data_IF_177541575632
#
_entry.id   IF_177541575632
#
_cell.length_a   1.000
_cell.length_b   1.000
_cell.length_c   1.000
_cell.angle_alpha   90.00
_cell.angle_beta   90.00
_cell.angle_gamma   90.00
#
_symmetry.space_group_name_H-M   'P 1'
#
loop_
_entity.id
_entity.type
_entity.pdbx_description
1 polymer ?
#
# COMPACT_ATOMS: atom_id res chain seq x y z
N UNK A 1 -22.62 -16.25 4.65
CA UNK A 1 -22.87 -15.51 3.77
C UNK A 1 -22.07 -15.23 2.23
N UNK A 2 -22.05 -16.07 1.54
CA UNK A 2 -21.18 -15.94 0.31
C UNK A 2 -21.49 -14.93 -0.74
N UNK A 3 -20.95 -13.78 -0.80
CA UNK A 3 -21.32 -12.85 -1.57
C UNK A 3 -20.73 -12.99 -2.89
N UNK A 4 -21.07 -13.45 -4.50
CA UNK A 4 -20.47 -13.68 -5.68
C UNK A 4 -20.09 -12.24 -6.08
N UNK A 5 -18.53 -12.11 -6.15
CA UNK A 5 -18.00 -10.83 -7.15
C UNK A 5 -17.75 -11.09 -8.32
N UNK A 6 -18.58 -10.52 -9.07
CA UNK A 6 -18.77 -10.71 -10.46
C UNK A 6 -17.72 -9.92 -11.27
N UNK A 7 -16.77 -9.21 -10.38
CA UNK A 7 -15.67 -8.88 -11.27
C UNK A 7 -14.18 -9.44 -11.11
N UNK A 8 -14.32 -10.45 -9.93
CA UNK A 8 -13.20 -11.36 -9.59
C UNK A 8 -13.64 -13.09 -9.66
N UNK A 9 -14.78 -13.45 -10.55
CA UNK A 9 -15.65 -14.28 -11.03
C UNK A 9 -15.48 -15.74 -9.75
N UNK A 10 -15.61 -15.27 -8.40
CA UNK A 10 -15.53 -15.97 -7.10
C UNK A 10 -16.54 -15.24 -5.99
N UNK A 11 -16.85 -16.36 -5.28
CA UNK A 11 -17.76 -16.50 -4.34
C UNK A 11 -16.81 -16.46 -3.39
N UNK A 12 -17.33 -15.52 -2.28
CA UNK A 12 -16.29 -15.13 -1.17
C UNK A 12 -17.13 -14.47 0.00
N UNK A 13 -16.94 -15.16 1.48
CA UNK A 13 -17.50 -15.00 2.13
C UNK A 13 -17.92 -13.89 3.14
N UNK A 14 -18.37 -12.94 3.14
CA UNK A 14 -18.77 -11.56 3.95
C UNK A 14 -17.72 -11.30 4.81
N UNK A 15 -17.93 -12.24 6.19
CA UNK A 15 -17.08 -12.22 7.03
C UNK A 15 -15.59 -12.12 6.52
N UNK A 16 -15.20 -13.22 6.00
CA UNK A 16 -13.85 -12.56 5.29
C UNK A 16 -13.48 -11.64 4.67
N UNK A 17 -14.34 -11.02 4.05
CA UNK A 17 -13.93 -9.49 3.47
C UNK A 17 -14.13 -8.24 4.60
N UNK A 18 -14.98 -8.58 5.62
CA UNK A 18 -15.09 -7.61 6.32
C UNK A 18 -13.93 -7.35 7.34
N UNK A 19 -13.14 -8.72 7.47
CA UNK A 19 -12.44 -8.88 9.00
C UNK A 19 -11.01 -8.08 8.34
N UNK A 20 -10.66 -8.76 6.91
CA UNK A 20 -9.70 -8.54 6.15
C UNK A 20 -9.70 -6.84 6.14
N UNK A 21 -10.61 -5.91 5.82
CA UNK A 21 -11.05 -4.69 5.54
C UNK A 21 -10.41 -4.37 6.74
N UNK A 22 -11.10 -4.81 7.90
CA UNK A 22 -11.13 -3.90 9.59
C UNK A 22 -9.24 -4.35 9.60
N UNK A 23 -8.76 -5.45 9.55
CA UNK A 23 -7.91 -5.93 10.14
C UNK A 23 -6.53 -4.40 9.43
N UNK A 24 -7.01 -4.51 7.67
CA UNK A 24 -5.99 -4.07 7.02
C UNK A 24 -5.76 -2.13 7.05
N UNK A 25 -7.37 -1.97 7.10
CA UNK A 25 -7.95 -0.43 7.72
C UNK A 25 -6.85 0.10 8.63
N UNK A 26 -7.13 -1.03 10.05
CA UNK A 26 -6.18 -0.65 11.47
C UNK A 26 -4.65 -0.51 11.28
N UNK A 27 -4.24 -1.71 10.50
CA UNK A 27 -3.12 -1.37 10.38
C UNK A 27 -2.42 -0.76 9.92
N UNK A 28 -3.19 0.22 8.38
CA UNK A 28 -3.12 1.20 7.54
C UNK A 28 -2.67 2.30 8.26
N UNK A 29 -3.82 2.71 9.04
CA UNK A 29 -4.13 3.67 9.90
C UNK A 29 -3.00 3.73 11.04
N UNK A 30 -2.24 2.68 11.75
CA UNK A 30 -1.46 2.79 12.62
C UNK A 30 0.18 3.54 11.77
N UNK A 31 -0.12 2.27 10.61
CA UNK A 31 1.61 3.32 9.81
C UNK A 31 1.56 3.92 9.10
N UNK A 32 0.24 4.89 9.02
CA UNK A 32 0.01 6.31 8.07
C UNK A 32 0.79 5.80 6.34
N UNK A 33 0.81 4.36 6.06
CA UNK A 33 1.27 4.65 4.45
C UNK A 33 -0.30 3.96 3.68
N UNK A 34 -1.11 4.33 4.60
CA UNK A 34 -2.67 4.19 3.47
C UNK A 34 -2.66 2.85 2.99
N UNK A 35 -3.77 2.69 3.30
CA UNK A 35 -4.06 0.49 2.94
C UNK A 35 -3.73 0.09 2.03
N UNK A 36 -3.24 0.78 0.61
CA UNK A 36 -3.06 -0.17 -0.41
C UNK A 36 -2.12 -0.98 -0.12
N UNK A 37 -1.06 -0.89 0.52
CA UNK A 37 0.51 -1.90 0.42
C UNK A 37 0.36 -3.21 1.07
N UNK A 38 -0.58 -2.93 1.91
CA UNK A 38 -1.12 -4.35 2.59
C UNK A 38 -2.46 -5.06 2.38
N UNK A 39 -3.40 -4.28 1.62
CA UNK A 39 -4.76 -5.00 1.46
C UNK A 39 -4.38 -5.42 0.19
N UNK A 40 -3.59 -5.33 -0.99
CA UNK A 40 -3.56 -5.78 -1.99
C UNK A 40 -3.11 -7.28 -2.08
N UNK A 41 -2.00 -7.28 -1.06
CA UNK A 41 -1.92 -8.94 -1.22
C UNK A 41 -2.56 -9.64 -0.61
N UNK A 42 -2.90 -9.25 0.66
CA UNK A 42 -3.96 -9.73 1.27
C UNK A 42 -5.33 -10.28 0.90
N UNK A 43 -5.73 -9.79 -0.54
CA UNK A 43 -7.04 -9.51 -1.57
C UNK A 43 -6.24 -10.83 -2.29
N UNK A 44 -4.97 -10.73 -2.92
CA UNK A 44 -4.51 -11.53 -3.64
C UNK A 44 -4.22 -13.35 -3.20
N UNK A 45 -3.57 -13.22 -1.76
CA UNK A 45 -3.80 -13.98 -1.04
C UNK A 45 -4.68 -14.78 -0.82
N UNK A 46 -6.20 -13.96 -0.93
CA UNK A 46 -7.51 -14.81 -0.44
C UNK A 46 -7.87 -15.33 -1.86
N UNK A 47 -7.37 -15.23 -3.13
CA UNK A 47 -7.75 -15.93 -4.27
C UNK A 47 -8.25 -14.60 -5.49
N UNK A 48 -7.97 -13.61 -5.18
CA UNK A 48 -8.55 -12.70 -5.63
C UNK A 48 -7.22 -12.03 -7.39
N UNK A 49 -7.94 -12.14 -8.30
CA UNK A 49 -7.01 -11.81 -9.05
C UNK A 49 -5.90 -10.96 -9.15
N UNK A 50 -5.13 -10.70 -9.00
CA UNK A 50 -3.77 -9.21 -9.08
C UNK A 50 -4.42 -8.16 -9.74
N UNK A 51 -4.99 -8.53 -10.99
CA UNK A 51 -5.18 -7.23 -11.87
C UNK A 51 -6.30 -6.42 -11.03
N UNK A 52 -7.53 -7.08 -10.43
CA UNK A 52 -8.77 -6.40 -9.81
C UNK A 52 -8.57 -6.14 -8.34
N UNK A 53 -7.21 -6.92 -7.68
CA UNK A 53 -6.71 -6.46 -6.33
C UNK A 53 -5.94 -4.83 -6.68
N UNK A 54 -5.10 -5.02 -7.72
CA UNK A 54 -4.90 -3.84 -7.97
C UNK A 54 -5.43 -2.74 -8.01
N UNK A 55 -6.84 -2.69 -9.12
CA UNK A 55 -7.62 -1.56 -9.67
C UNK A 55 -8.52 -1.22 -8.49
N UNK A 56 -8.62 -1.94 -7.89
CA UNK A 56 -9.97 -2.23 -6.68
C UNK A 56 -8.93 -0.88 -5.58
N UNK A 57 -7.68 -1.25 -4.89
CA UNK A 57 -6.73 -0.52 -4.60
C UNK A 57 -6.71 0.83 -4.51
N UNK A 58 -6.16 0.67 -5.97
CA UNK A 58 -6.06 2.39 -7.15
C UNK A 58 -6.83 3.23 -6.56
N UNK A 59 -8.21 3.17 -6.62
CA UNK A 59 -9.48 3.97 -6.40
C UNK A 59 -9.35 4.00 -5.06
N UNK A 60 -9.34 3.24 -4.29
CA UNK A 60 -9.09 3.85 -2.38
C UNK A 60 -7.51 4.61 -2.01
N UNK A 61 -6.35 4.40 -2.90
CA UNK A 61 -5.84 5.33 -2.76
C UNK A 61 -6.18 6.66 -3.40
N UNK A 62 -6.45 6.75 -4.53
CA UNK A 62 -7.07 8.23 -5.42
C UNK A 62 -7.63 8.83 -3.89
N UNK A 63 -9.22 8.28 -3.15
CA UNK A 63 -9.92 8.76 -2.58
C UNK A 63 -9.09 9.41 -1.38
N UNK A 64 -8.29 8.25 -0.60
CA UNK A 64 -7.56 9.08 0.45
C UNK A 64 -6.14 9.74 0.21
N UNK A 65 -5.92 9.84 -0.95
CA UNK A 65 -5.02 11.00 -1.56
C UNK A 65 -5.99 12.53 -1.54
N UNK A 66 -6.91 12.67 -2.38
CA UNK A 66 -7.61 13.56 -2.52
C UNK A 66 -8.29 14.00 -0.94
N UNK A 67 -8.59 13.06 0.11
CA UNK A 67 -8.89 13.88 1.37
C UNK A 67 -7.69 14.50 1.82
N UNK A 68 -6.76 13.73 2.19
CA UNK A 68 -5.10 14.01 2.83
C UNK A 68 -5.00 15.40 2.12
N UNK A 69 -5.09 15.52 0.36
CA UNK A 69 -4.47 16.86 0.04
C UNK A 69 -5.43 18.09 0.66
N UNK A 70 -6.86 17.87 0.28
CA UNK A 70 -7.60 18.89 0.79
C UNK A 70 -7.79 19.38 1.96
N UNK A 71 -7.03 18.84 3.11
CA UNK A 71 -7.20 18.70 4.86
C UNK A 71 -5.44 19.53 4.27
N UNK A 72 -4.07 18.96 3.93
CA UNK A 72 -2.81 19.67 3.76
C UNK A 72 -2.77 21.01 2.77
N UNK A 73 -3.48 21.56 1.91
CA UNK A 73 -3.57 22.41 1.56
C UNK A 73 -4.77 23.88 1.73
N UNK A 74 -5.17 23.44 2.59
CA UNK A 74 -5.94 24.37 3.82
C UNK A 74 -5.08 24.30 5.02
N UNK A 75 -3.87 23.94 5.09
CA UNK A 75 -3.46 24.40 6.23
C UNK A 75 -1.50 24.90 5.53
N UNK A 76 -1.47 25.39 4.10
CA UNK A 76 -0.47 25.80 3.55
C UNK A 76 0.44 25.04 3.39
N UNK A 77 0.43 23.58 3.46
CA UNK A 77 1.97 22.62 3.71
C UNK A 77 2.07 22.18 2.34
N UNK A 78 1.64 23.13 1.15
CA UNK A 78 1.34 21.95 0.27
C UNK A 78 2.19 22.80 -0.83
N UNK A 79 3.99 21.75 -1.08
CA UNK A 79 4.40 21.83 -2.03
C UNK A 79 3.83 21.61 -3.28
N UNK A 80 2.96 22.28 -4.11
CA UNK A 80 2.94 22.43 -5.74
C UNK A 80 3.68 21.91 -6.79
N UNK A 81 5.12 22.58 -6.54
CA UNK A 81 6.40 22.38 -7.41
C UNK A 81 6.59 21.04 -7.34
N UNK A 82 7.51 20.42 -6.12
CA UNK A 82 7.26 19.21 -6.03
C UNK A 82 6.29 18.35 -6.16
N UNK A 83 5.21 18.64 -5.71
CA UNK A 83 3.87 17.79 -5.74
C UNK A 83 3.37 17.17 -7.76
N UNK A 84 3.85 18.52 -8.90
CA UNK A 84 3.94 18.14 -9.84
C UNK A 84 4.98 17.50 -10.10
N UNK A 85 6.17 17.75 -9.50
CA UNK A 85 7.40 16.78 -10.55
C UNK A 85 7.10 15.43 -9.90
N UNK A 86 6.58 15.05 -8.91
CA UNK A 86 6.31 13.61 -8.93
C UNK A 86 5.23 13.20 -9.11
N UNK A 87 4.29 13.78 -9.52
CA UNK A 87 2.81 14.01 -10.28
C UNK A 87 3.63 13.22 -11.88
N UNK A 88 4.52 14.01 -12.95
CA UNK A 88 4.81 13.56 -13.77
C UNK A 88 6.10 12.44 -13.76
N UNK A 89 6.76 12.12 -12.82
CA UNK A 89 7.32 11.35 -12.08
C UNK A 89 6.51 9.54 -12.34
N UNK A 90 5.78 9.97 -11.70
CA UNK A 90 4.24 8.95 -11.29
C UNK A 90 3.68 8.34 -12.47
N UNK A 91 3.01 9.69 -13.18
CA UNK A 91 2.59 9.35 -14.42
C UNK A 91 3.39 8.41 -15.84
N UNK A 92 4.88 9.21 -15.44
CA UNK A 92 5.82 8.03 -17.03
C UNK A 92 5.93 6.44 -15.85
N UNK A 93 6.33 6.67 -14.93
CA UNK A 93 6.40 5.35 -14.14
C UNK A 93 5.34 4.11 -14.00
N UNK A 94 4.07 4.84 -13.82
CA UNK A 94 2.43 4.29 -13.49
C UNK A 94 2.42 3.62 -15.11
N UNK A 95 2.44 4.38 -16.25
CA UNK A 95 2.33 4.01 -17.96
C UNK A 95 3.36 3.33 -18.28
N UNK A 96 4.55 2.99 -17.63
CA UNK A 96 5.25 2.47 -18.18
C UNK A 96 5.16 0.52 -17.30
N UNK A 97 4.78 0.67 -16.34
CA UNK A 97 4.42 -0.38 -15.01
C UNK A 97 3.07 -0.91 -15.89
N UNK A 98 1.70 -0.37 -16.49
CA UNK A 98 0.71 -0.64 -17.50
C UNK A 98 1.18 -1.43 -18.38
N UNK A 99 2.53 -1.10 -19.34
CA UNK A 99 2.80 -1.68 -20.19
C UNK A 99 3.42 -2.99 -20.30
N UNK A 100 4.47 -3.06 -19.01
CA UNK A 100 4.84 -3.78 -18.63
C UNK A 100 4.38 -4.99 -18.24
N UNK A 101 2.65 -4.75 -17.33
CA UNK A 101 1.81 -5.33 -17.21
C UNK A 101 0.91 -6.23 -17.92
N UNK A 102 0.99 -5.12 -19.23
CA UNK A 102 0.06 -5.83 -20.23
C UNK A 102 1.17 -7.02 -21.36
N UNK A 103 2.43 -6.76 -20.74
CA UNK A 103 3.39 -7.57 -21.65
C UNK A 103 3.43 -8.54 -21.11
N UNK A 104 3.49 -8.78 -19.83
CA UNK A 104 3.59 -10.15 -18.50
C UNK A 104 2.51 -10.80 -18.69
N UNK A 105 1.15 -10.00 -18.75
CA UNK A 105 0.14 -10.80 -19.05
C UNK A 105 -0.36 -11.79 -19.91
N UNK A 106 0.45 -11.54 -21.05
CA UNK A 106 0.61 -11.86 -22.16
C UNK A 106 1.11 -13.56 -22.54
N UNK A 107 2.10 -13.27 -21.46
CA UNK A 107 2.83 -14.50 -21.29
C UNK A 107 2.55 -15.11 -20.38
N UNK A 108 1.64 -14.59 -19.99
CA UNK A 108 0.52 -15.61 -18.59
C UNK A 108 1.93 -16.05 -17.02
N UNK A 109 2.35 -14.59 -17.32
CA UNK A 109 3.48 -15.34 -16.36
C UNK A 109 3.06 -13.92 -14.83
N UNK A 110 2.41 -13.51 -15.08
CA UNK A 110 1.84 -11.69 -14.21
C UNK A 110 1.80 -12.85 -12.61
N UNK A 111 0.36 -13.23 -12.40
CA UNK A 111 0.49 -13.94 -11.48
C UNK A 111 1.85 -13.74 -10.55
N UNK A 112 2.55 -14.59 -10.62
CA UNK A 112 3.81 -15.43 -9.93
C UNK A 112 4.86 -13.67 -10.51
N UNK A 113 5.06 -12.95 -11.04
CA UNK A 113 6.15 -12.03 -10.82
C UNK A 113 4.99 -10.76 -9.79
N UNK A 114 3.97 -10.76 -9.65
CA UNK A 114 3.20 -10.22 -9.07
C UNK A 114 3.63 -10.42 -7.34
N UNK A 115 3.59 -11.61 -7.43
CA UNK A 115 3.70 -12.34 -6.32
C UNK A 115 4.91 -12.08 -5.63
N UNK A 116 6.28 -12.69 -6.19
CA UNK A 116 7.52 -12.17 -6.07
C UNK A 116 7.76 -11.09 -5.49
N UNK A 117 7.63 -9.74 -7.03
CA UNK A 117 7.22 -8.75 -6.35
C UNK A 117 6.72 -7.49 -4.98
N UNK A 118 6.11 -7.98 -4.45
CA UNK A 118 5.23 -7.74 -3.27
C UNK A 118 5.73 -8.40 -2.35
N UNK A 119 6.31 -9.76 -2.48
CA UNK A 119 7.16 -10.56 -1.35
C UNK A 119 8.35 -9.74 -1.12
N UNK A 120 9.34 -9.28 -2.44
CA UNK A 120 10.52 -8.96 -2.55
C UNK A 120 9.98 -7.35 -1.39
N UNK A 121 9.06 -6.41 -1.95
CA UNK A 121 8.96 -5.41 -1.49
C UNK A 121 8.54 -5.15 0.31
N UNK A 122 7.54 -5.97 0.09
CA UNK A 122 7.22 -6.19 2.07
C UNK A 122 8.05 -6.58 2.43
N UNK A 123 8.98 -7.70 2.51
CA UNK A 123 10.11 -8.44 2.93
C UNK A 123 11.24 -6.99 3.50
N UNK A 124 11.66 -5.93 2.08
CA UNK A 124 12.57 -5.21 2.27
C UNK A 124 12.06 -3.99 3.31
N UNK A 125 10.55 -3.82 2.84
CA UNK A 125 9.73 -2.60 4.12
C UNK A 125 9.75 -3.29 5.47
N UNK A 126 9.45 -4.28 5.53
CA UNK A 126 9.16 -5.25 7.14
C UNK A 126 10.72 -5.30 7.62
N UNK A 127 11.85 -5.48 6.99
CA UNK A 127 13.28 -5.60 7.51
C UNK A 127 13.89 -4.41 7.84
N UNK A 128 13.50 -3.23 6.85
CA UNK A 128 13.76 -1.94 7.15
C UNK A 128 13.36 -1.19 8.53
N UNK A 129 11.76 -1.49 8.41
CA UNK A 129 11.17 -1.13 10.14
C UNK A 129 11.30 -1.61 11.12
N UNK A 130 11.52 -3.23 10.76
CA UNK A 130 12.35 -3.85 12.14
C UNK A 130 13.69 -3.09 12.33
N UNK A 131 14.88 -2.92 11.35
CA UNK A 131 16.28 -2.40 11.69
C UNK A 131 15.90 -0.95 12.84
N UNK A 132 15.00 -0.42 12.14
CA UNK A 132 14.91 0.70 12.52
C UNK A 132 14.38 1.07 13.86
N UNK A 133 13.41 0.12 14.16
CA UNK A 133 12.65 -0.46 15.46
C UNK A 133 13.47 -1.04 16.21
N UNK A 134 14.68 -1.73 15.95
CA UNK A 134 15.78 -2.36 16.82
C UNK A 134 16.65 -1.44 16.84
N UNK A 135 17.35 -0.35 15.97
CA UNK A 135 18.03 0.38 15.86
C UNK A 135 17.52 1.35 17.29
N UNK A 136 16.66 2.07 17.12
CA UNK A 136 15.62 2.89 18.52
C UNK A 136 15.58 2.36 19.38
N UNK A 137 15.43 1.35 19.69
CA UNK A 137 15.22 -0.12 21.11
C UNK A 137 17.11 -0.14 21.83
N UNK A 138 17.79 -0.44 20.84
CA UNK A 138 19.23 -0.78 21.33
C UNK A 138 20.22 1.18 21.78
N UNK A 139 19.22 2.21 21.24
CA UNK A 139 19.75 3.59 21.14
C UNK A 139 19.10 3.83 22.78
N UNK A 140 18.04 3.62 23.01
CA UNK A 140 17.29 3.70 24.10
C UNK A 140 17.58 3.06 25.36
N UNK A 141 18.40 2.15 25.33
CA UNK A 141 19.34 0.88 26.20
C UNK A 141 20.58 1.71 26.69
N UNK A 142 21.48 1.97 25.60
CA UNK A 142 22.19 2.82 25.14
C UNK A 142 22.42 3.96 26.10
N UNK A 143 21.58 5.25 26.35
CA UNK A 143 21.46 6.27 27.05
C UNK A 143 20.22 6.55 27.64
N UNK A 144 20.07 6.63 29.14
CA UNK A 144 18.66 6.24 29.50
C UNK A 144 18.05 7.80 29.89
N UNK A 145 19.28 8.66 30.03
CA UNK A 145 19.04 10.45 30.49
C UNK A 145 19.61 11.24 29.01
N UNK A 146 18.90 10.97 27.56
CA UNK A 146 19.34 12.37 26.87
C UNK A 146 18.00 12.74 26.65
N UNK A 147 17.80 14.71 26.28
CA UNK A 147 17.00 15.01 26.55
C UNK A 147 15.21 14.66 26.14
N UNK A 148 14.69 15.57 26.58
CA UNK A 148 13.58 16.00 25.88
C UNK A 148 13.16 16.88 24.94
N UNK A 149 13.00 16.23 24.11
CA UNK A 149 13.69 17.10 22.23
C UNK A 149 12.22 17.91 22.33
N UNK A 150 12.51 19.20 22.72
CA UNK A 150 11.74 20.69 22.54
C UNK A 150 10.42 20.04 21.55
N UNK A 151 9.53 20.04 21.59
CA UNK A 151 8.23 20.51 20.59
C UNK A 151 8.04 22.23 20.74
#
# INVERSE_FOLDING_TARGET
>A
MEIYLPIAEQSMNVFVLLGLGAAAGLLAGMFGVGGGFLATPLLIFVGIPPAVAVASQANQVVANSVSSLQVQLRRGNVDLRMGLVLLLGGMLGSSAGVWLFTYLNRIGQIDFVIAVLYVVMLSAIGLLLLAESLRTYLSRRRNPEGPLGKL
#
